data_IF_613779901841
#
_entry.id   IF_613779901841
#
_cell.length_a   1.000
_cell.length_b   1.000
_cell.length_c   1.000
_cell.angle_alpha   90.00
_cell.angle_beta   90.00
_cell.angle_gamma   90.00
#
_symmetry.space_group_name_H-M   'P 1'
#
loop_
_entity.id
_entity.type
_entity.pdbx_description
1 polymer ?
#
# COMPACT_ATOMS: atom_id res chain seq x y z
N UNK A 1 -21.23 19.58 2.69
CA UNK A 1 -20.47 18.32 2.78
C UNK A 1 -20.30 18.31 3.98
N UNK A 2 -20.64 17.25 4.54
CA UNK A 2 -21.00 16.70 6.28
C UNK A 2 -19.39 15.60 6.65
N UNK A 3 -18.33 16.30 7.28
CA UNK A 3 -16.91 15.88 7.80
C UNK A 3 -16.88 15.67 8.85
N UNK A 4 -16.54 14.68 9.48
CA UNK A 4 -16.41 14.27 10.40
C UNK A 4 -14.36 13.92 10.85
N UNK A 5 -13.97 15.23 10.42
CA UNK A 5 -12.53 15.25 10.95
C UNK A 5 -12.04 15.23 12.35
N UNK A 6 -11.48 14.35 13.01
CA UNK A 6 -10.72 14.58 14.54
C UNK A 6 -9.24 14.00 14.10
N UNK A 7 -9.05 14.06 13.21
CA UNK A 7 -7.62 13.48 12.88
C UNK A 7 -6.84 14.03 14.24
N UNK A 8 -5.03 13.07 14.53
CA UNK A 8 -4.11 13.86 14.81
C UNK A 8 -4.34 13.93 16.29
N UNK A 9 -5.47 13.24 16.97
CA UNK A 9 -5.79 13.22 18.58
C UNK A 9 -4.67 12.55 19.45
N UNK A 10 -5.51 12.14 20.96
CA UNK A 10 -5.67 11.42 21.53
C UNK A 10 -6.33 10.59 22.31
N UNK A 11 -7.36 10.86 20.92
CA UNK A 11 -8.68 9.38 21.22
C UNK A 11 -8.50 7.90 21.59
N UNK A 12 -9.35 7.31 22.49
CA UNK A 12 -8.76 6.18 22.77
C UNK A 12 -10.16 5.38 22.89
N UNK A 13 -10.74 4.05 23.19
CA UNK A 13 -11.44 3.13 23.49
C UNK A 13 -11.84 2.80 21.83
N UNK A 14 -12.59 2.51 21.45
CA UNK A 14 -13.64 1.73 20.18
C UNK A 14 -14.31 2.63 19.55
N UNK A 15 -14.16 2.60 17.97
CA UNK A 15 -15.12 3.22 17.36
C UNK A 15 -16.40 2.97 17.11
N UNK A 16 -17.36 4.02 18.00
CA UNK A 16 -18.97 3.67 18.66
C UNK A 16 -19.50 3.45 17.28
N UNK A 17 -20.87 2.18 17.07
CA UNK A 17 -21.75 2.10 16.68
C UNK A 17 -22.40 2.80 15.95
N UNK A 18 -22.73 3.74 17.08
CA UNK A 18 -23.46 5.22 16.94
C UNK A 18 -23.20 5.97 15.42
N UNK A 19 -21.63 6.15 15.28
CA UNK A 19 -21.54 6.69 14.16
C UNK A 19 -21.81 6.72 12.92
N UNK A 20 -22.69 4.90 12.78
CA UNK A 20 -23.71 4.35 11.86
C UNK A 20 -24.53 5.16 11.79
N UNK A 21 -25.05 6.03 12.42
CA UNK A 21 -26.17 7.09 12.48
C UNK A 21 -25.96 8.34 11.57
N UNK A 22 -24.26 8.57 11.50
CA UNK A 22 -24.40 10.11 10.68
C UNK A 22 -24.49 9.53 9.15
N UNK A 23 -26.15 9.77 9.17
CA UNK A 23 -25.89 9.11 7.49
C UNK A 23 -25.66 10.39 6.61
N UNK A 24 -25.61 11.41 6.75
CA UNK A 24 -25.33 12.65 5.61
C UNK A 24 -23.81 13.00 6.12
N UNK A 25 -22.77 11.90 6.66
CA UNK A 25 -21.31 12.18 6.79
C UNK A 25 -21.07 11.77 5.31
N UNK A 26 -19.81 12.25 4.76
CA UNK A 26 -19.50 12.08 3.43
C UNK A 26 -17.69 11.54 3.46
N UNK A 27 -17.28 12.38 4.63
CA UNK A 27 -15.48 11.98 5.45
C UNK A 27 -15.74 11.85 6.84
N UNK A 28 -14.79 10.81 7.09
CA UNK A 28 -14.88 10.28 7.91
C UNK A 28 -13.14 9.90 8.88
N UNK A 29 -12.83 11.22 9.11
CA UNK A 29 -10.93 11.25 9.14
C UNK A 29 -10.76 10.84 10.72
N UNK A 30 -10.23 9.66 10.96
CA UNK A 30 -9.31 9.43 12.51
C UNK A 30 -8.69 8.99 12.67
N UNK A 31 -7.71 10.04 11.72
CA UNK A 31 -6.21 9.22 11.52
C UNK A 31 -5.28 9.36 12.43
N UNK A 32 -4.14 8.77 12.76
CA UNK A 32 -3.38 9.39 14.06
C UNK A 32 -4.37 9.42 15.15
N UNK A 33 -4.92 8.40 16.10
CA UNK A 33 -5.34 8.30 17.20
C UNK A 33 -5.06 7.02 18.11
N UNK A 34 -5.57 7.28 19.11
CA UNK A 34 -4.97 5.63 19.74
C UNK A 34 -6.68 4.34 19.91
N UNK A 35 -7.15 4.72 18.66
CA UNK A 35 -8.38 3.67 18.68
C UNK A 35 -8.27 2.53 18.82
N UNK A 36 -9.29 1.39 19.30
CA UNK A 36 -8.95 0.24 19.69
C UNK A 36 -10.30 -0.70 18.94
N UNK A 37 -10.01 -2.44 19.16
CA UNK A 37 -10.90 -2.95 18.79
C UNK A 37 -11.55 -2.88 17.19
N UNK A 38 -12.28 -3.51 16.99
CA UNK A 38 -12.76 -3.70 15.63
C UNK A 38 -13.45 -2.20 15.10
N UNK A 39 -13.34 -2.42 13.51
CA UNK A 39 -14.38 -1.72 13.01
C UNK A 39 -15.77 -2.16 12.44
N UNK A 40 -16.91 -1.60 13.12
CA UNK A 40 -18.15 -2.24 13.79
C UNK A 40 -18.65 -2.14 12.06
N UNK A 41 -19.69 -3.08 12.15
CA UNK A 41 -20.13 -3.52 10.42
C UNK A 41 -21.73 -2.28 10.79
N UNK A 42 -21.86 -1.34 11.64
CA UNK A 42 -22.32 -0.35 11.48
C UNK A 42 -22.24 0.80 10.62
N UNK A 43 -21.07 0.85 10.06
CA UNK A 43 -20.33 1.98 9.44
C UNK A 43 -21.02 1.41 7.90
N UNK A 44 -21.15 0.55 7.53
CA UNK A 44 -22.03 0.09 6.01
C UNK A 44 -23.53 0.90 5.81
N UNK A 45 -23.95 1.32 7.37
CA UNK A 45 -25.24 2.21 6.64
C UNK A 45 -25.04 3.86 6.56
N UNK A 46 -23.50 3.78 6.05
CA UNK A 46 -22.39 5.07 5.78
C UNK A 46 -22.79 5.46 4.17
N UNK A 47 -24.04 4.94 3.53
CA UNK A 47 -23.93 4.65 1.97
C UNK A 47 -23.11 5.72 1.13
N UNK A 48 -23.49 7.02 1.56
CA UNK A 48 -23.08 8.46 0.98
C UNK A 48 -21.61 8.53 1.23
N UNK A 49 -20.76 8.16 2.21
CA UNK A 49 -19.62 7.86 2.16
C UNK A 49 -18.31 8.34 1.16
N UNK A 50 -17.75 9.05 0.99
CA UNK A 50 -16.83 8.93 0.22
C UNK A 50 -15.08 8.67 0.45
N UNK A 51 -14.89 9.00 1.90
CA UNK A 51 -13.49 8.33 2.17
C UNK A 51 -14.01 7.68 3.76
N UNK A 52 -13.02 6.68 3.86
CA UNK A 52 -12.93 6.22 5.80
C UNK A 52 -11.56 5.78 5.63
N UNK A 53 -10.82 6.68 6.59
CA UNK A 53 -9.74 6.63 7.32
C UNK A 53 -9.67 6.67 8.57
N UNK A 54 -8.96 5.53 9.09
CA UNK A 54 -8.49 5.44 10.21
C UNK A 54 -7.07 5.00 10.43
N UNK A 55 -6.25 5.32 9.82
CA UNK A 55 -5.06 5.49 9.83
C UNK A 55 -4.15 5.63 10.59
N UNK A 56 -3.26 4.68 11.02
CA UNK A 56 -2.64 4.62 12.22
C UNK A 56 -3.21 5.05 13.44
N UNK A 57 -3.80 4.06 14.20
CA UNK A 57 -4.63 3.83 15.25
C UNK A 57 -3.99 1.96 15.74
N UNK A 58 -4.98 1.91 16.93
CA UNK A 58 -4.71 0.07 17.16
C UNK A 58 -5.83 -0.44 17.11
N UNK A 59 -6.31 -0.20 15.72
CA UNK A 59 -7.83 -1.25 15.64
C UNK A 59 -7.24 -2.76 14.51
N UNK A 60 -8.25 -3.56 15.21
CA UNK A 60 -8.07 -5.09 15.39
C UNK A 60 -9.01 -5.34 14.13
N UNK A 61 -9.56 -7.08 14.71
CA UNK A 61 -10.49 -7.90 14.07
C UNK A 61 -10.70 -7.52 12.30
N UNK A 62 -11.57 -7.52 11.80
CA UNK A 62 -11.69 -8.16 10.16
C UNK A 62 -12.19 -6.47 9.49
N UNK A 63 -11.63 -6.49 8.46
CA UNK A 63 -12.69 -5.31 7.85
C UNK A 63 -14.33 -5.85 7.14
N UNK A 64 -14.94 -5.16 7.64
CA UNK A 64 -16.52 -5.66 7.72
C UNK A 64 -17.06 -5.75 6.75
N UNK A 65 -17.61 -6.93 5.95
CA UNK A 65 -18.25 -7.43 4.23
C UNK A 65 -19.61 -6.19 4.54
N UNK A 66 -19.58 -5.39 5.46
CA UNK A 66 -20.50 -4.36 5.26
C UNK A 66 -20.08 -3.07 4.31
N UNK A 67 -18.31 -3.05 3.90
CA UNK A 67 -18.17 -1.61 3.58
C UNK A 67 -18.61 -1.91 2.12
N UNK A 68 -19.06 -3.13 1.82
CA UNK A 68 -19.39 -2.87 0.31
C UNK A 68 -20.98 -2.61 -0.28
N UNK A 69 -21.54 -2.08 0.83
CA UNK A 69 -23.08 -1.58 0.94
C UNK A 69 -23.02 0.20 0.73
N UNK A 70 -21.14 0.35 0.73
CA UNK A 70 -21.03 1.68 0.94
C UNK A 70 -20.36 2.58 -0.99
N UNK A 71 -21.46 2.31 -1.74
CA UNK A 71 -21.13 2.34 -2.96
C UNK A 71 -20.75 3.65 -3.75
N UNK A 72 -20.24 4.97 -2.30
CA UNK A 72 -20.03 6.06 -2.88
C UNK A 72 -18.69 6.09 -2.36
N UNK A 73 -17.91 4.95 -2.28
CA UNK A 73 -16.34 5.00 -0.87
C UNK A 73 -15.53 5.18 -2.36
N UNK A 74 -14.96 6.07 -2.60
CA UNK A 74 -13.61 6.71 -3.32
C UNK A 74 -12.26 6.15 -2.57
N UNK A 75 -11.92 6.02 -1.22
CA UNK A 75 -11.38 5.47 -0.59
C UNK A 75 -11.26 4.98 0.85
N UNK A 76 -10.33 3.70 0.81
CA UNK A 76 -10.48 2.93 1.69
C UNK A 76 -8.98 2.66 2.66
N UNK A 77 -9.26 3.37 3.23
CA UNK A 77 -7.56 4.09 4.57
C UNK A 77 -7.47 3.49 5.17
N UNK A 78 -7.30 2.29 5.80
CA UNK A 78 -6.50 1.14 7.01
C UNK A 78 -5.47 1.23 7.34
N UNK A 79 -4.67 1.46 6.73
CA UNK A 79 -3.10 1.56 7.21
C UNK A 79 -2.59 1.50 8.52
N UNK A 80 -1.38 1.12 8.63
CA UNK A 80 -0.68 1.35 10.01
C UNK A 80 -1.92 0.98 11.57
N UNK A 81 -2.57 -0.67 11.47
CA UNK A 81 -3.11 -0.74 12.41
C UNK A 81 -2.63 -2.35 12.84
N UNK A 82 -3.64 -2.93 13.49
CA UNK A 82 -3.43 -4.52 13.38
C UNK A 82 -4.79 -5.22 13.00
N UNK A 83 -5.24 -4.73 11.95
CA UNK A 83 -6.67 -5.61 10.94
C UNK A 83 -5.96 -7.05 10.51
N UNK A 84 -6.77 -7.81 10.63
CA UNK A 84 -6.50 -9.13 10.46
C UNK A 84 -8.07 -9.58 9.49
N UNK A 85 -7.63 -10.92 9.26
CA UNK A 85 -8.41 -11.15 7.99
C UNK A 85 -8.50 -11.40 6.62
N UNK A 86 -9.21 -10.96 5.65
CA UNK A 86 -9.30 -11.54 4.06
C UNK A 86 -9.55 -9.68 3.74
N UNK A 87 -9.66 -10.09 2.62
CA UNK A 87 -9.96 -8.51 1.83
C UNK A 87 -11.05 -9.44 1.54
N UNK A 88 -12.43 -8.34 1.79
CA UNK A 88 -13.39 -9.02 1.46
C UNK A 88 -14.12 -9.07 0.48
N UNK A 89 -15.11 -10.21 -0.19
CA UNK A 89 -15.42 -10.41 -1.71
C UNK A 89 -16.48 -9.07 -2.17
N UNK A 90 -17.07 -8.74 -1.16
CA UNK A 90 -17.98 -7.29 -1.57
C UNK A 90 -17.79 -6.14 -1.62
N UNK A 91 -15.84 -6.25 -1.62
CA UNK A 91 -15.31 -4.97 -2.30
C UNK A 91 -15.95 -4.65 -3.46
N UNK A 92 -16.29 -5.34 -4.36
CA UNK A 92 -16.47 -5.00 -5.64
C UNK A 92 -17.41 -3.91 -6.25
N UNK A 93 -18.55 -4.14 -4.73
CA UNK A 93 -19.68 -3.74 -4.56
C UNK A 93 -19.17 -1.68 -4.42
N UNK A 94 -18.21 -1.53 -4.36
CA UNK A 94 -17.31 -0.22 -4.40
C UNK A 94 -17.02 0.31 -5.94
N UNK A 95 -16.96 -0.43 -6.99
CA UNK A 95 -16.17 -0.39 -8.40
C UNK A 95 -16.89 0.73 -8.88
N UNK A 96 -17.92 1.19 -8.83
CA UNK A 96 -18.34 2.67 -9.26
C UNK A 96 -17.18 4.00 -8.78
N UNK A 97 -16.86 4.01 -7.94
CA UNK A 97 -16.32 5.00 -7.66
C UNK A 97 -15.01 5.02 -6.74
N UNK A 98 -14.62 3.62 -6.03
CA UNK A 98 -13.00 3.28 -5.26
C UNK A 98 -11.99 3.65 -6.37
N UNK A 99 -10.85 4.57 -5.87
CA UNK A 99 -9.62 4.96 -6.38
C UNK A 99 -8.72 4.63 -5.61
N UNK A 100 -8.77 4.41 -4.19
CA UNK A 100 -7.84 3.79 -3.15
C UNK A 100 -7.91 2.72 -2.61
N UNK A 101 -7.49 2.21 -2.28
CA UNK A 101 -7.30 0.84 -1.28
C UNK A 101 -5.88 0.49 -0.67
N UNK A 102 -5.64 1.42 0.69
CA UNK A 102 -4.39 1.56 1.26
C UNK A 102 -4.67 0.36 2.51
N UNK A 103 -4.10 -0.88 2.42
CA UNK A 103 -4.23 -1.34 3.87
C UNK A 103 -2.93 -1.85 4.20
N UNK A 104 -1.95 -0.98 4.15
CA UNK A 104 -0.64 -1.09 4.55
C UNK A 104 -0.45 -1.27 5.69
N UNK A 105 0.67 -2.36 5.97
CA UNK A 105 0.95 -2.91 7.85
C UNK A 105 0.18 -2.81 8.36
N UNK A 106 -0.83 -4.20 8.55
CA UNK A 106 -1.56 -4.75 8.97
C UNK A 106 -1.16 -6.17 9.32
N UNK A 107 -1.92 -7.08 9.91
CA UNK A 107 -1.91 -8.29 10.21
C UNK A 107 -2.82 -8.93 9.44
N UNK A 108 -3.09 -8.76 7.98
CA UNK A 108 -4.26 -9.29 7.13
C UNK A 108 -3.33 -10.53 6.32
N UNK A 109 -3.83 -10.82 5.97
CA UNK A 109 -3.48 -12.45 5.04
C UNK A 109 -4.85 -13.14 4.38
N UNK A 110 -4.25 -14.47 3.88
CA UNK A 110 -5.11 -14.88 2.42
C UNK A 110 -4.57 -14.33 1.26
N UNK A 111 -5.20 -14.92 0.01
CA UNK A 111 -5.24 -13.87 -1.12
C UNK A 111 -5.98 -13.07 -1.39
N UNK A 112 -5.36 -12.37 -2.66
CA UNK A 112 -6.29 -11.64 -3.28
C UNK A 112 -7.28 -11.74 -3.72
N UNK A 113 -8.74 -11.58 -3.25
CA UNK A 113 -9.68 -12.08 -4.34
C UNK A 113 -9.69 -11.93 -5.78
N UNK A 114 -10.40 -12.43 -6.46
CA UNK A 114 -10.33 -12.05 -7.76
C UNK A 114 -11.73 -10.85 -8.36
N UNK A 115 -12.36 -10.65 -7.48
CA UNK A 115 -13.43 -9.80 -7.20
C UNK A 115 -12.90 -8.48 -7.61
N UNK A 116 -11.56 -7.89 -7.13
CA UNK A 116 -10.48 -6.81 -7.13
C UNK A 116 -10.45 -6.53 -7.98
N UNK A 117 -10.30 -7.31 -9.22
CA UNK A 117 -10.30 -6.90 -10.43
C UNK A 117 -11.88 -5.93 -11.04
N UNK A 118 -12.65 -5.74 -10.28
CA UNK A 118 -13.53 -4.72 -10.85
C UNK A 118 -13.66 -3.52 -10.59
N UNK A 119 -13.07 -3.75 -9.72
CA UNK A 119 -12.47 -2.03 -9.41
C UNK A 119 -11.70 -1.43 -10.72
N UNK A 120 -12.07 -1.27 -11.23
CA UNK A 120 -11.60 -0.84 -12.59
C UNK A 120 -11.24 0.96 -13.12
N UNK A 121 -12.02 1.37 -11.98
CA UNK A 121 -11.52 3.28 -11.06
C UNK A 121 -10.10 2.90 -10.16
N UNK A 122 -9.58 1.93 -9.88
CA UNK A 122 -8.92 1.68 -8.44
C UNK A 122 -7.48 2.35 -8.91
N UNK A 123 -7.24 3.72 -8.65
CA UNK A 123 -6.03 4.35 -9.15
C UNK A 123 -4.58 3.76 -7.99
N UNK A 124 -4.54 3.08 -6.61
CA UNK A 124 -3.57 2.66 -6.07
C UNK A 124 -4.47 1.68 -4.99
N UNK A 125 -3.48 0.93 -5.14
CA UNK A 125 -3.63 -0.81 -4.47
C UNK A 125 -2.27 -1.05 -3.73
N UNK A 126 -2.56 -0.90 -2.36
CA UNK A 126 -1.17 -0.35 -1.47
C UNK A 126 -1.69 -1.74 -0.35
N UNK A 127 -1.11 -3.14 -0.37
CA UNK A 127 -0.69 -3.68 0.47
C UNK A 127 -0.12 -4.48 1.12
N UNK A 128 1.34 -3.67 1.24
CA UNK A 128 2.47 -3.95 1.53
C UNK A 128 2.56 -4.18 3.28
N UNK A 129 3.70 -5.16 3.43
CA UNK A 129 3.81 -5.33 4.80
C UNK A 129 2.32 -6.02 5.38
N UNK A 130 2.15 -7.06 5.35
CA UNK A 130 0.74 -7.99 5.52
C UNK A 130 1.08 -9.17 5.56
N UNK A 131 0.39 -10.32 5.85
CA UNK A 131 0.90 -11.44 5.61
C UNK A 131 -0.05 -12.48 4.32
N UNK A 132 -0.68 -11.54 3.21
CA UNK A 132 -1.15 -11.98 2.10
C UNK A 132 -0.07 -13.08 1.80
N UNK A 133 -0.80 -14.23 0.97
CA UNK A 133 -0.34 -15.41 0.38
C UNK A 133 -1.43 -15.62 -0.88
N UNK A 134 -0.86 -16.53 -1.63
CA UNK A 134 -1.40 -17.26 -3.43
C UNK A 134 -0.60 -16.34 -4.27
N UNK A 135 -0.98 -16.47 -5.20
CA UNK A 135 -0.72 -15.82 -6.57
C UNK A 135 -1.76 -14.65 -6.45
N UNK A 136 -0.99 -13.65 -7.30
CA UNK A 136 -2.25 -12.07 -7.99
C UNK A 136 -2.60 -12.85 -8.71
N UNK A 137 -3.85 -12.79 -8.74
CA UNK A 137 -4.87 -13.06 -9.97
C UNK A 137 -4.65 -12.54 -11.01
N UNK A 138 -5.02 -13.14 -12.13
CA UNK A 138 -4.78 -12.51 -13.46
C UNK A 138 -6.24 -11.27 -13.97
N UNK A 139 -7.02 -11.00 -13.20
CA UNK A 139 -8.26 -10.38 -12.90
C UNK A 139 -7.31 -8.85 -12.28
N UNK A 140 -6.39 -9.17 -12.08
CA UNK A 140 -5.49 -7.48 -11.36
C UNK A 140 -5.48 -6.53 -12.94
N UNK A 141 -5.24 -7.49 -14.04
CA UNK A 141 -5.37 -6.67 -15.24
C UNK A 141 -6.41 -6.14 -15.88
N UNK A 142 -7.20 -6.23 -15.17
CA UNK A 142 -8.79 -5.25 -15.51
C UNK A 142 -8.90 -3.93 -14.63
N UNK A 143 -8.21 -3.73 -13.80
CA UNK A 143 -8.23 -2.42 -13.22
C UNK A 143 -7.22 -1.21 -14.24
N UNK A 144 -7.59 -1.01 -15.19
CA UNK A 144 -6.64 -0.45 -16.00
C UNK A 144 -6.49 0.93 -15.43
N UNK A 145 -7.05 1.82 -14.08
CA UNK A 145 -6.61 3.16 -13.96
C UNK A 145 -5.36 2.99 -12.88
N UNK A 146 -5.39 1.29 -12.54
CA UNK A 146 -4.51 1.48 -11.76
C UNK A 146 -2.76 2.38 -12.08
N UNK A 147 -2.35 2.90 -11.27
CA UNK A 147 -0.97 3.78 -11.47
C UNK A 147 0.22 3.32 -10.17
N UNK A 148 -0.36 2.46 -8.95
CA UNK A 148 0.49 2.07 -8.37
C UNK A 148 -0.19 1.26 -7.61
N UNK A 149 0.93 -0.07 -7.75
CA UNK A 149 0.61 -1.52 -7.02
C UNK A 149 1.87 -1.66 -5.97
N UNK A 150 1.59 -1.80 -4.93
CA UNK A 150 2.63 -1.92 -3.80
C UNK A 150 1.79 -3.57 -3.21
N UNK A 151 2.77 -4.60 -3.33
CA UNK A 151 2.52 -5.56 -3.09
C UNK A 151 3.75 -5.71 -2.00
N UNK A 152 4.50 -5.20 -1.46
CA UNK A 152 5.61 -5.70 -0.58
C UNK A 152 5.45 -6.31 0.35
N UNK A 153 6.66 -7.24 0.92
CA UNK A 153 6.71 -7.21 2.64
C UNK A 153 5.20 -8.40 2.78
N UNK A 154 5.21 -9.78 2.36
CA UNK A 154 4.16 -10.26 1.76
C UNK A 154 4.60 -11.09 1.94
N UNK A 155 3.91 -12.73 1.75
CA UNK A 155 3.74 -14.36 1.53
C UNK A 155 3.18 -14.57 0.19
N UNK A 156 3.37 -13.22 -0.90
CA UNK A 156 2.56 -13.78 -2.21
C UNK A 156 3.82 -14.82 -2.69
N UNK A 157 3.10 -15.70 -4.05
CA UNK A 157 4.06 -16.81 -4.40
C UNK A 157 3.70 -17.22 -5.87
N UNK A 158 4.11 -17.75 -6.55
CA UNK A 158 3.72 -18.01 -7.87
C UNK A 158 4.14 -16.86 -8.79
N UNK A 159 3.66 -16.79 -10.11
CA UNK A 159 3.98 -16.43 -11.13
C UNK A 159 3.37 -15.06 -11.33
N UNK A 160 4.29 -13.93 -12.03
CA UNK A 160 3.55 -12.78 -12.19
C UNK A 160 2.37 -12.81 -13.22
N UNK A 161 1.74 -12.63 -13.45
CA UNK A 161 0.62 -12.81 -14.83
C UNK A 161 1.28 -11.69 -15.22
N UNK A 162 0.58 -12.21 -16.47
CA UNK A 162 0.48 -11.28 -18.42
C UNK A 162 -0.06 -10.38 -18.48
N UNK A 163 -1.05 -10.24 -17.59
CA UNK A 163 -2.19 -9.06 -17.18
C UNK A 163 -1.47 -8.09 -16.74
N UNK A 164 -0.52 -8.22 -16.22
CA UNK A 164 -0.12 -7.09 -15.77
C UNK A 164 0.21 -5.77 -16.43
N UNK A 165 0.92 -6.19 -17.81
CA UNK A 165 0.83 -5.67 -19.30
C UNK A 165 -0.21 -5.10 -19.94
N UNK A 166 -1.25 -5.11 -19.34
CA UNK A 166 -2.74 -4.52 -19.86
C UNK A 166 -2.90 -3.23 -19.01
N UNK A 167 -2.10 -3.04 -17.66
CA UNK A 167 -2.16 -1.84 -16.90
C UNK A 167 -1.56 -0.51 -17.40
N UNK A 168 -1.69 -0.27 -18.71
CA UNK A 168 -0.92 1.03 -19.60
C UNK A 168 -0.35 2.37 -18.09
N UNK A 169 -1.72 2.46 -17.11
CA UNK A 169 -1.03 3.27 -16.42
C UNK A 169 -0.36 3.21 -15.25
N UNK A 170 0.29 2.05 -15.17
CA UNK A 170 1.27 1.89 -13.91
C UNK A 170 2.11 2.27 -14.35
N UNK A 171 2.74 3.83 -12.76
CA UNK A 171 3.89 4.19 -12.72
C UNK A 171 4.77 3.24 -11.46
N UNK A 172 4.46 2.44 -10.88
CA UNK A 172 4.70 1.74 -9.56
C UNK A 172 4.45 0.47 -9.51
N UNK A 173 5.15 -0.50 -9.57
CA UNK A 173 4.89 -1.89 -9.08
C UNK A 173 6.10 -2.19 -7.87
N UNK A 174 5.52 -2.71 -6.78
CA UNK A 174 6.63 -3.04 -5.66
C UNK A 174 5.90 -4.61 -5.63
N UNK A 175 6.88 -5.50 -5.77
CA UNK A 175 7.00 -7.12 -5.52
C UNK A 175 7.89 -7.70 -4.93
N UNK A 176 8.93 -6.56 -4.18
CA UNK A 176 9.97 -7.53 -3.15
C UNK A 176 9.48 -7.63 -1.64
N UNK A 177 10.36 -8.56 -1.03
CA UNK A 177 10.36 -9.11 0.01
C UNK A 177 8.72 -10.13 -0.38
N UNK A 178 8.94 -11.09 -0.80
CA UNK A 178 7.44 -12.02 -1.10
C UNK A 178 8.67 -13.36 -1.90
N UNK A 179 7.67 -14.21 -2.03
CA UNK A 179 8.20 -15.72 -2.69
C UNK A 179 7.47 -16.00 -3.91
N UNK A 180 7.73 -14.84 -5.07
CA UNK A 180 7.49 -14.94 -6.33
C UNK A 180 8.67 -15.63 -6.96
N UNK A 181 8.07 -16.85 -8.02
CA UNK A 181 9.01 -17.44 -8.40
C UNK A 181 9.21 -17.54 -10.76
N UNK A 182 9.47 -17.67 -10.90
CA UNK A 182 9.64 -17.83 -12.48
C UNK A 182 10.32 -16.58 -12.92
N UNK A 183 9.60 -16.02 -14.09
CA UNK A 183 10.13 -14.67 -14.95
C UNK A 183 9.16 -13.61 -14.64
N UNK A 184 10.05 -12.35 -14.69
CA UNK A 184 9.00 -11.45 -15.16
C UNK A 184 8.24 -11.09 -16.33
N UNK A 185 7.23 -11.26 -16.44
CA UNK A 185 6.38 -11.34 -18.01
C UNK A 185 6.78 -10.21 -19.07
N UNK A 186 6.98 -10.31 -19.60
CA UNK A 186 7.49 -10.00 -21.09
C UNK A 186 6.45 -9.23 -21.82
N UNK A 187 5.35 -9.47 -20.96
CA UNK A 187 4.08 -7.99 -21.24
C UNK A 187 4.48 -6.89 -20.38
N UNK A 188 5.10 -6.57 -19.20
CA UNK A 188 5.50 -5.35 -18.78
C UNK A 188 6.64 -4.32 -19.80
N UNK A 189 6.68 -5.21 -20.89
CA UNK A 189 7.65 -3.73 -21.95
C UNK A 189 6.55 -3.21 -22.42
N UNK A 190 5.25 -3.21 -22.41
CA UNK A 190 3.88 -2.57 -22.82
C UNK A 190 3.62 -1.42 -21.72
N UNK A 191 4.31 -1.19 -20.78
CA UNK A 191 4.09 -0.64 -19.64
C UNK A 191 4.85 0.86 -19.90
N UNK A 192 4.67 1.47 -20.81
CA UNK A 192 5.89 3.01 -20.77
C UNK A 192 5.37 3.80 -20.05
N UNK A 193 4.47 3.93 -18.96
CA UNK A 193 4.48 4.50 -18.00
C UNK A 193 5.25 4.38 -16.69
N UNK A 194 5.57 2.96 -16.85
CA UNK A 194 6.82 2.64 -15.64
C UNK A 194 7.51 3.35 -15.50
N UNK A 195 8.04 3.79 -14.01
CA UNK A 195 9.27 4.04 -13.55
C UNK A 195 9.80 3.23 -12.54
N UNK A 196 8.75 2.82 -11.73
CA UNK A 196 9.92 1.67 -10.25
C UNK A 196 9.02 0.01 -10.47
N UNK A 197 10.13 -0.34 -10.50
CA UNK A 197 9.93 -1.76 -10.66
C UNK A 197 10.59 -2.46 -9.13
N UNK A 198 10.33 -3.33 -8.00
CA UNK A 198 11.18 -3.64 -7.17
C UNK A 198 10.58 -5.01 -7.08
N UNK A 199 11.45 -5.87 -7.16
CA UNK A 199 11.23 -7.54 -7.26
C UNK A 199 12.42 -8.37 -6.42
N UNK A 200 12.28 -9.83 -5.73
CA UNK A 200 13.76 -10.15 -5.17
C UNK A 200 14.37 -11.12 -6.14
N UNK A 201 15.52 -11.45 -5.67
CA UNK A 201 16.67 -12.16 -6.59
C UNK A 201 16.16 -13.39 -7.54
N UNK A 202 14.68 -14.13 -6.70
CA UNK A 202 14.08 -15.27 -7.03
C UNK A 202 13.15 -15.07 -8.50
N UNK A 203 13.04 -13.84 -9.36
CA UNK A 203 12.67 -13.48 -10.20
C UNK A 203 14.01 -13.62 -11.36
N UNK A 204 13.43 -14.62 -11.96
CA UNK A 204 14.58 -14.56 -13.52
C UNK A 204 14.10 -13.35 -14.80
N UNK A 205 14.89 -13.36 -15.70
CA UNK A 205 14.40 -12.40 -16.87
C UNK A 205 14.93 -10.97 -17.32
N UNK A 206 14.58 -10.59 -18.52
CA UNK A 206 14.99 -9.08 -18.94
C UNK A 206 13.94 -7.91 -18.16
N UNK A 207 14.42 -7.28 -17.25
CA UNK A 207 14.34 -6.05 -16.60
C UNK A 207 14.53 -5.10 -17.84
N UNK A 208 13.03 -4.50 -18.84
CA UNK A 208 13.51 -3.43 -19.69
C UNK A 208 14.45 -2.65 -19.81
N UNK A 209 15.91 -1.87 -20.05
CA UNK A 209 16.65 -0.43 -19.91
C UNK A 209 15.94 0.25 -19.79
N UNK A 210 14.41 0.55 -19.79
CA UNK A 210 13.77 1.70 -19.95
C UNK A 210 13.07 2.15 -18.65
N UNK A 211 12.64 0.96 -17.85
CA UNK A 211 12.82 0.81 -16.42
C UNK A 211 13.49 1.44 -15.79
N UNK A 212 13.56 2.93 -14.81
CA UNK A 212 14.80 2.82 -14.16
C UNK A 212 14.62 2.06 -13.30
N UNK A 213 15.86 0.93 -12.65
CA UNK A 213 16.28 0.53 -11.26
C UNK A 213 16.01 1.01 -10.49
N UNK A 214 15.40 1.13 -9.25
CA UNK A 214 15.60 2.11 -7.89
C UNK A 214 16.94 0.65 -6.84
N UNK A 215 17.71 1.81 -6.92
CA UNK A 215 19.14 1.06 -5.87
C UNK A 215 18.63 1.71 -4.12
N UNK A 216 18.37 0.31 -3.62
CA UNK A 216 17.91 0.83 -2.31
C UNK A 216 19.03 1.71 -1.30
N UNK A 217 18.62 2.31 -0.46
CA UNK A 217 19.42 3.09 0.64
C UNK A 217 20.04 2.18 1.61
N UNK A 218 20.79 1.70 1.49
CA UNK A 218 21.97 0.43 1.55
C UNK A 218 22.44 1.20 3.61
N UNK A 219 22.29 2.63 3.34
CA UNK A 219 22.32 3.30 4.81
C UNK A 219 21.35 2.95 5.83
N UNK A 220 19.70 3.58 5.02
CA UNK A 220 18.82 3.33 6.07
C UNK A 220 18.54 2.20 6.45
N UNK A 221 19.00 1.31 6.46
CA UNK A 221 18.78 -0.36 7.18
C UNK A 221 17.51 -0.65 6.47
N UNK A 222 17.15 -0.70 4.97
CA UNK A 222 16.49 -1.60 4.11
C UNK A 222 14.82 -1.25 3.97
N UNK A 223 14.59 -0.46 3.57
CA UNK A 223 13.05 -0.08 2.91
C UNK A 223 12.86 1.38 2.26
N UNK A 224 13.76 2.13 2.09
CA UNK A 224 13.28 3.30 1.39
C UNK A 224 14.43 3.28 -0.05
N UNK A 225 13.66 3.90 -1.07
CA UNK A 225 14.70 3.69 -2.32
C UNK A 225 14.55 4.95 -3.02
N UNK A 226 16.41 5.53 -3.43
CA UNK A 226 16.96 6.36 -3.62
C UNK A 226 16.17 6.95 -5.21
N UNK A 227 14.97 7.94 -5.60
CA UNK A 227 14.40 8.00 -6.93
C UNK A 227 15.38 9.09 -8.06
N UNK A 228 16.33 8.43 -8.01
CA UNK A 228 17.32 8.94 -9.31
C UNK A 228 17.01 8.88 -10.79
N UNK A 229 17.05 9.39 -11.63
CA UNK A 229 17.42 9.35 -12.67
C UNK A 229 18.45 8.23 -13.45
N UNK A 230 18.50 8.01 -14.82
CA UNK A 230 19.39 7.14 -15.62
C UNK A 230 20.88 7.26 -15.88
N UNK A 231 20.83 9.11 -15.08
CA UNK A 231 22.25 9.71 -15.18
C UNK A 231 22.20 10.10 -13.56
N UNK A 232 21.63 9.56 -12.42
CA UNK A 232 22.15 9.97 -11.20
C UNK A 232 21.48 11.32 -10.42
N UNK A 233 20.86 12.00 -11.60
CA UNK A 233 20.06 13.16 -10.98
C UNK A 233 18.87 13.19 -9.72
N UNK A 234 18.65 13.74 -9.07
CA UNK A 234 17.31 13.93 -8.36
C UNK A 234 16.26 14.61 -9.00
N UNK A 235 14.95 13.92 -8.85
CA UNK A 235 13.76 14.68 -9.70
C UNK A 235 13.49 15.74 -9.01
N UNK A 236 13.44 17.05 -9.19
CA UNK A 236 13.12 18.33 -9.11
C UNK A 236 11.54 18.32 -9.84
N UNK A 237 10.25 17.66 -9.04
CA UNK A 237 9.14 18.86 -9.63
C UNK A 237 7.83 18.14 -8.70
N UNK A 238 7.40 18.93 -8.01
CA UNK A 238 5.76 19.75 -8.34
C UNK A 238 4.39 18.99 -8.33
N UNK A 239 4.18 18.42 -8.88
CA UNK A 239 2.83 17.17 -9.24
C UNK A 239 2.57 16.58 -8.28
N UNK A 240 3.19 15.82 -6.99
CA UNK A 240 2.93 14.91 -6.33
C UNK A 240 2.63 15.14 -4.58
N UNK A 241 3.39 16.60 -4.61
CA UNK A 241 3.04 16.97 -2.83
C UNK A 241 3.65 15.44 -1.80
N UNK A 242 4.62 14.58 -2.28
CA UNK A 242 5.53 14.08 -1.85
C UNK A 242 6.49 14.14 -2.28
N UNK A 243 7.41 14.92 -1.46
CA UNK A 243 9.12 14.77 -1.72
C UNK A 243 9.62 13.15 -1.36
N UNK A 244 9.88 13.04 -2.05
CA UNK A 244 10.81 11.50 -2.36
C UNK A 244 11.97 12.01 -1.55
N UNK A 245 12.26 11.74 -0.29
CA UNK A 245 13.72 12.29 0.22
C UNK A 245 14.89 11.74 -0.10
N UNK A 246 15.68 12.69 -0.45
CA UNK A 246 17.29 12.54 -0.88
C UNK A 246 17.59 11.45 0.56
N UNK A 247 18.57 10.15 0.18
CA UNK A 247 19.16 9.16 1.21
C UNK A 247 19.97 10.12 2.47
N UNK A 248 20.10 11.76 1.91
CA UNK A 248 20.64 12.80 2.78
C UNK A 248 19.50 13.41 3.90
N UNK A 249 18.19 13.45 2.85
CA UNK A 249 16.79 13.89 4.12
C UNK A 249 16.73 13.04 4.95
N UNK A 250 17.03 11.76 4.74
CA UNK A 250 16.25 10.52 4.70
C UNK A 250 17.62 10.06 6.48
N UNK A 251 18.91 10.63 6.03
CA UNK A 251 19.63 10.18 7.26
C UNK A 251 19.47 11.66 8.49
N UNK A 252 19.68 12.74 7.98
CA UNK A 252 19.12 14.16 8.67
C UNK A 252 17.45 13.79 9.54
N UNK A 253 16.45 12.88 8.70
CA UNK A 253 15.49 12.99 9.76
C UNK A 253 15.77 12.26 10.54
N UNK A 254 16.67 11.04 10.46
CA UNK A 254 16.55 10.31 11.79
C UNK A 254 17.24 10.72 12.42
N UNK A 255 17.95 11.62 12.33
CA UNK A 255 18.55 12.69 13.77
C UNK A 255 17.94 13.87 14.33
N UNK A 256 16.79 14.17 13.81
CA UNK A 256 16.00 14.97 14.18
C UNK A 256 14.58 14.98 14.44
N UNK A 257 14.23 14.72 15.54
CA UNK A 257 12.62 14.23 15.83
C UNK A 257 11.74 14.92 15.56
N UNK A 258 11.87 16.48 15.27
CA UNK A 258 10.84 17.05 14.84
C UNK A 258 10.41 17.54 14.02
N UNK A 259 11.34 16.96 12.73
CA UNK A 259 11.54 17.43 11.10
C UNK A 259 10.48 16.67 10.29
N UNK A 260 9.55 15.65 11.52
CA UNK A 260 8.60 14.87 10.63
C UNK A 260 7.56 14.91 11.46
N UNK A 261 6.24 15.09 10.30
CA UNK A 261 4.73 14.74 10.86
C UNK A 261 5.25 13.10 10.66
N UNK A 262 5.22 11.65 11.24
CA UNK A 262 5.53 11.79 12.69
C UNK A 262 6.12 11.24 13.02
N UNK A 263 6.80 11.03 14.02
CA UNK A 263 8.04 10.67 14.85
C UNK A 263 7.69 9.47 15.46
N UNK A 264 6.55 8.57 14.86
CA UNK A 264 6.33 7.38 15.22
C UNK A 264 6.63 6.03 14.42
N UNK A 265 7.26 6.47 13.17
CA UNK A 265 7.64 5.73 12.15
C UNK A 265 9.08 4.58 12.49
N UNK A 266 10.50 5.31 13.62
CA UNK A 266 11.10 4.74 14.03
C UNK A 266 11.16 3.92 15.69
N UNK A 267 9.68 4.16 16.08
CA UNK A 267 9.41 3.31 17.60
C UNK A 267 8.97 2.32 17.15
N UNK A 268 8.79 1.32 16.21
CA UNK A 268 8.99 0.14 16.19
C UNK A 268 9.72 -0.46 15.47
N UNK A 269 10.95 -0.12 15.42
CA UNK A 269 11.84 -0.76 14.74
C UNK A 269 13.13 -1.83 15.89
N UNK A 270 12.57 -1.15 16.98
CA UNK A 270 13.45 -1.76 18.46
C UNK A 270 13.35 -3.06 18.52
N UNK A 271 12.12 -4.12 18.03
CA UNK A 271 11.98 -5.59 18.66
C UNK A 271 12.53 -6.68 17.85
N UNK A 272 13.01 -6.49 16.58
CA UNK A 272 13.69 -7.99 15.85
C UNK A 272 14.72 -7.48 15.18
N UNK A 273 16.04 -6.08 15.23
CA UNK A 273 16.74 -6.38 14.60
C UNK A 273 18.10 -7.09 15.81
N UNK A 274 17.67 -8.32 15.51
CA UNK A 274 18.12 -9.04 16.36
C UNK A 274 19.48 -9.84 15.16
N UNK A 275 20.85 -8.97 15.07
CA UNK A 275 21.83 -9.60 14.28
C UNK A 275 21.83 -9.41 12.75
N UNK A 276 22.47 -8.19 12.69
CA UNK A 276 23.35 -7.90 11.38
C UNK A 276 23.99 -9.20 11.35
N UNK A 277 23.52 -10.32 10.92
CA UNK A 277 24.50 -11.65 10.74
C UNK A 277 24.70 -11.56 9.08
N UNK A 278 26.46 -11.68 8.89
CA UNK A 278 27.27 -11.45 8.00
C UNK A 278 26.50 -12.59 7.22
N UNK A 279 25.72 -12.29 6.29
CA UNK A 279 25.35 -12.68 5.00
C UNK A 279 25.62 -11.47 4.40
N UNK A 280 26.19 -11.89 3.28
CA UNK A 280 27.03 -11.13 1.66
C UNK A 280 25.75 -10.15 1.22
N UNK A 281 26.00 -9.02 1.57
CA UNK A 281 25.59 -7.66 0.55
C UNK A 281 26.40 -8.08 -0.42
N UNK A 282 25.77 -9.26 -1.51
CA UNK A 282 25.75 -8.77 -3.41
C UNK A 282 25.37 -7.91 -3.65
N UNK A 283 25.70 -6.60 -4.20
CA UNK A 283 25.22 -6.03 -4.70
C UNK A 283 25.37 -6.45 -6.13
N UNK A 284 24.45 -5.72 -6.63
CA UNK A 284 23.78 -5.84 -8.45
C UNK A 284 23.44 -7.00 -9.08
N UNK A 285 22.35 -7.06 -9.76
CA UNK A 285 22.25 -7.66 -10.77
C UNK A 285 23.20 -7.40 -11.93
N UNK A 286 23.85 -8.47 -12.02
CA UNK A 286 24.77 -8.81 -13.29
C UNK A 286 23.99 -8.90 -14.62
N UNK A 287 24.30 -8.00 -15.43
CA UNK A 287 24.03 -7.92 -16.98
C UNK A 287 24.21 -9.44 -17.20
#
# INVERSE_FOLDING_TARGET
>A
MVELDLDKNKLTGTIPTEFGNMKNAREFDLIYNQLSGAIPSEIGKLTILNTLSVVGNELTGMIPTEIGKMSNLIGVELAHNAISGTIPSQIENTKETAKVLWLSNNTMFGTIPTQIGRLTKLEKLELDENSFSGSIPSEVGLMTSLYLMNLRGNNFSGMIPSEIGLLTNLKEIRLDRNNFMGTIPREILFLERLRILTSDDGLSGVIPDKIKTLNPCAQCGGSEYDLKDYKGQYFENADYGIRGLSCEELLESKNDPDKFLSANACKFLTYNCISCGSGSLRDTITL
#
